data_IF_044405751553
#
_entry.id   IF_044405751553
#
_cell.length_a   1.000
_cell.length_b   1.000
_cell.length_c   1.000
_cell.angle_alpha   90.00
_cell.angle_beta   90.00
_cell.angle_gamma   90.00
#
_symmetry.space_group_name_H-M   'P 1'
#
loop_
_entity.id
_entity.type
_entity.pdbx_description
1 polymer ?
#
# COMPACT_ATOMS: atom_id res chain seq x y z
N UNK A 1 18.00 38.82 11.88
CA UNK A 1 17.58 37.57 10.92
C UNK A 1 18.38 36.69 11.34
N UNK A 2 19.69 36.32 12.20
CA UNK A 2 19.88 35.11 12.61
C UNK A 2 18.89 34.58 13.99
N UNK A 3 18.42 34.75 14.67
CA UNK A 3 17.27 34.53 15.68
C UNK A 3 16.05 34.32 14.83
N UNK A 4 15.96 34.47 13.79
CA UNK A 4 14.54 33.75 12.74
C UNK A 4 14.67 32.57 12.38
N UNK A 5 16.13 32.85 11.32
CA UNK A 5 16.81 31.53 10.28
C UNK A 5 16.62 30.37 11.41
N UNK A 6 17.29 30.50 12.78
CA UNK A 6 17.64 29.57 13.43
C UNK A 6 15.99 28.87 14.36
N UNK A 7 15.69 29.95 14.61
CA UNK A 7 14.48 29.41 14.70
C UNK A 7 13.46 28.55 13.78
N UNK A 8 13.88 29.13 12.98
CA UNK A 8 12.93 28.55 11.65
C UNK A 8 13.31 27.05 11.31
N UNK A 9 15.04 27.00 11.59
CA UNK A 9 15.47 25.31 11.37
C UNK A 9 15.63 24.76 12.00
N UNK A 10 15.33 25.23 13.68
CA UNK A 10 14.82 24.28 15.01
C UNK A 10 13.07 23.92 14.39
N UNK A 11 12.28 24.53 14.02
CA UNK A 11 11.19 24.21 14.07
C UNK A 11 10.66 22.72 12.89
N UNK A 12 11.66 23.33 11.58
CA UNK A 12 11.80 22.25 10.19
C UNK A 12 12.06 20.66 10.68
N UNK A 13 13.32 21.46 11.67
CA UNK A 13 13.98 20.16 12.19
C UNK A 13 12.87 19.40 13.09
N UNK A 14 12.22 19.91 14.03
CA UNK A 14 10.98 18.80 14.84
C UNK A 14 10.27 18.23 14.11
N UNK A 15 9.69 19.08 12.80
CA UNK A 15 8.97 18.06 11.95
C UNK A 15 9.36 17.30 11.61
N UNK A 16 10.53 17.28 10.86
CA UNK A 16 11.07 15.98 10.40
C UNK A 16 11.45 14.95 11.38
N UNK A 17 11.99 15.25 12.37
CA UNK A 17 12.17 14.43 13.49
C UNK A 17 10.69 13.42 13.36
N UNK A 18 9.66 13.90 13.51
CA UNK A 18 8.54 13.53 14.02
C UNK A 18 8.12 12.73 13.22
N UNK A 19 8.31 13.19 11.37
CA UNK A 19 7.79 12.39 10.82
C UNK A 19 8.87 10.87 10.27
N UNK A 20 10.00 11.20 10.73
CA UNK A 20 10.78 10.14 10.81
C UNK A 20 10.43 9.32 11.89
N UNK A 21 10.24 9.52 12.89
CA UNK A 21 9.21 8.61 13.92
C UNK A 21 8.18 7.88 13.41
N UNK A 22 7.15 8.92 13.04
CA UNK A 22 6.35 8.32 12.80
C UNK A 22 6.72 7.36 11.55
N UNK A 23 7.43 7.40 10.56
CA UNK A 23 7.89 6.51 9.43
C UNK A 23 8.05 4.93 10.25
N UNK A 24 9.43 5.54 11.21
CA UNK A 24 9.64 4.32 12.36
C UNK A 24 8.65 3.71 13.04
N UNK A 25 8.00 4.11 13.61
CA UNK A 25 6.80 3.77 13.92
C UNK A 25 5.32 2.64 13.06
N UNK A 26 5.57 3.27 12.01
CA UNK A 26 4.70 2.87 10.75
C UNK A 26 5.27 1.11 10.75
N UNK A 27 6.81 1.45 10.33
CA UNK A 27 7.36 0.18 10.35
C UNK A 27 7.64 -0.74 11.40
N UNK A 28 7.18 -0.74 12.36
CA UNK A 28 7.44 -1.51 13.45
C UNK A 28 5.65 -2.49 13.90
N UNK A 29 4.75 -1.11 13.66
CA UNK A 29 3.36 -1.48 14.07
C UNK A 29 2.87 -2.34 12.86
N UNK A 30 3.66 -2.33 11.69
CA UNK A 30 3.25 -3.07 10.37
C UNK A 30 3.51 -4.22 10.46
N UNK A 31 2.51 -5.36 10.45
CA UNK A 31 2.75 -6.49 10.68
C UNK A 31 2.22 -7.80 9.72
N UNK A 32 3.01 -8.13 8.98
CA UNK A 32 2.25 -8.90 7.40
C UNK A 32 1.68 -10.28 8.31
N UNK A 33 0.58 -9.67 7.55
CA UNK A 33 -0.35 -11.45 8.36
C UNK A 33 0.16 -12.58 8.11
N UNK A 34 0.18 -13.36 8.42
CA UNK A 34 0.12 -14.72 8.74
C UNK A 34 -0.62 -15.78 8.94
N UNK A 35 -0.80 -16.41 7.31
CA UNK A 35 -1.80 -16.87 7.59
C UNK A 35 -1.28 -18.78 6.15
N UNK A 36 -2.27 -19.86 6.57
CA UNK A 36 -2.05 -20.68 5.73
C UNK A 36 -2.93 -20.86 4.73
N UNK A 37 -3.58 -19.71 4.17
CA UNK A 37 -4.44 -19.36 3.03
C UNK A 37 -3.59 -19.19 1.48
N UNK A 38 -4.44 -19.37 0.66
CA UNK A 38 -3.73 -18.84 -0.57
C UNK A 38 -3.88 -17.39 -0.82
N UNK A 39 -3.07 -16.37 -0.79
CA UNK A 39 -2.86 -15.28 -1.46
C UNK A 39 -4.23 -14.76 -2.61
N UNK A 40 -4.47 -14.17 -2.73
CA UNK A 40 -5.15 -13.18 -3.47
C UNK A 40 -4.87 -12.02 -3.78
N UNK A 41 -3.98 -11.67 -4.60
CA UNK A 41 -3.10 -10.54 -4.80
C UNK A 41 -3.90 -9.54 -6.20
N UNK A 42 -3.95 -8.50 -6.15
CA UNK A 42 -4.71 -7.38 -7.00
C UNK A 42 -4.85 -6.12 -6.77
N UNK A 43 -5.79 -5.42 -8.07
CA UNK A 43 -6.02 -4.32 -7.85
C UNK A 43 -7.72 -4.23 -6.95
N UNK A 44 -8.72 -2.49 -7.42
CA UNK A 44 -9.90 -2.85 -7.06
C UNK A 44 -10.51 -3.69 -7.52
N UNK A 45 -10.34 -4.51 -8.55
CA UNK A 45 -11.15 -5.61 -9.06
C UNK A 45 -10.89 -6.94 -8.53
N UNK A 46 -9.92 -7.51 -7.87
CA UNK A 46 -9.17 -8.22 -7.04
C UNK A 46 -10.17 -7.98 -6.00
N UNK A 47 -10.34 -6.79 -5.29
CA UNK A 47 -10.53 -6.35 -3.72
C UNK A 47 -11.92 -6.86 -4.19
N UNK A 48 -13.00 -6.53 -4.91
CA UNK A 48 -14.14 -7.31 -4.88
C UNK A 48 -14.86 -8.66 -5.67
N UNK A 49 -13.58 -9.21 -6.04
CA UNK A 49 -13.31 -11.15 -6.90
C UNK A 49 -13.47 -11.58 -5.62
N UNK A 50 -12.84 -12.33 -4.14
CA UNK A 50 -12.50 -12.85 -3.33
C UNK A 50 -13.03 -12.88 -2.36
N UNK A 51 -14.19 -13.36 -2.22
CA UNK A 51 -14.61 -12.93 -0.77
C UNK A 51 -14.01 -14.48 0.18
N UNK A 52 -13.41 -13.91 1.63
CA UNK A 52 -12.72 -14.36 2.46
C UNK A 52 -13.77 -15.15 3.54
N UNK A 53 -14.59 -14.81 3.79
CA UNK A 53 -15.82 -15.32 4.13
C UNK A 53 -16.98 -16.57 3.75
N UNK A 54 -16.20 -16.14 2.66
CA UNK A 54 -16.92 -17.58 1.43
C UNK A 54 -16.31 -18.73 1.21
N UNK A 55 -14.96 -17.81 0.46
CA UNK A 55 -13.60 -18.86 0.02
C UNK A 55 -13.02 -18.84 0.92
N UNK A 56 -13.20 -19.62 2.19
CA UNK A 56 -12.01 -19.56 3.28
C UNK A 56 -10.66 -20.34 3.01
N UNK A 57 -10.37 -21.01 1.78
CA UNK A 57 -8.88 -21.35 1.37
C UNK A 57 -8.30 -19.96 0.88
N UNK A 58 -8.77 -19.05 0.81
CA UNK A 58 -7.89 -17.52 0.26
C UNK A 58 -7.89 -16.34 1.40
N UNK A 59 -7.08 -16.05 1.22
CA UNK A 59 -6.67 -14.42 1.98
C UNK A 59 -6.91 -13.68 0.57
N UNK A 60 -7.67 -12.44 0.81
CA UNK A 60 -7.67 -11.39 -0.16
C UNK A 60 -6.71 -10.29 -0.17
N UNK A 61 -5.70 -10.33 -0.31
CA UNK A 61 -4.37 -8.86 -0.37
C UNK A 61 -4.45 -7.90 -1.00
N UNK A 62 -5.90 -8.13 -1.78
CA UNK A 62 -5.57 -6.82 -3.09
C UNK A 62 -6.56 -5.62 -3.24
N UNK A 63 -5.80 -4.95 -3.43
CA UNK A 63 -6.34 -3.19 -2.95
C UNK A 63 -6.55 -2.38 -4.15
N UNK A 64 -7.69 -1.45 -4.01
CA UNK A 64 -7.84 -0.53 -4.89
C UNK A 64 -6.59 0.77 -5.50
N UNK A 65 -6.52 0.35 -6.72
CA UNK A 65 -5.93 1.51 -7.82
C UNK A 65 -4.14 0.43 -7.45
N UNK A 66 -4.24 -0.37 -7.14
CA UNK A 66 -3.14 -1.45 -7.04
C UNK A 66 -2.05 -1.36 -8.36
N UNK A 67 -0.88 -0.77 -8.87
CA UNK A 67 -0.04 -1.22 -9.79
C UNK A 67 0.90 -2.30 -9.33
N UNK A 68 1.33 -3.23 -10.65
CA UNK A 68 1.70 -4.34 -10.41
C UNK A 68 3.03 -3.94 -10.01
N UNK A 69 3.78 -3.18 -9.68
CA UNK A 69 4.72 -3.14 -8.85
C UNK A 69 4.79 -3.63 -7.70
N UNK A 70 3.67 -2.97 -7.08
CA UNK A 70 3.25 -3.04 -5.38
C UNK A 70 2.22 -4.06 -5.36
N UNK A 71 2.29 -5.04 -6.11
CA UNK A 71 1.65 -6.37 -5.87
C UNK A 71 2.91 -7.33 -5.61
N UNK A 72 4.09 -7.05 -6.80
CA UNK A 72 5.53 -7.51 -6.66
C UNK A 72 5.83 -7.43 -5.13
N UNK A 73 6.04 -5.78 -4.52
CA UNK A 73 6.83 -6.46 -3.67
C UNK A 73 5.67 -6.70 -2.54
N UNK A 74 4.32 -6.64 -2.20
CA UNK A 74 3.76 -7.28 -1.89
C UNK A 74 3.60 -8.84 -1.38
N UNK A 75 3.99 -9.52 -2.71
CA UNK A 75 4.34 -11.01 -3.04
C UNK A 75 5.51 -11.59 -2.29
N UNK A 76 6.77 -10.34 -2.69
CA UNK A 76 8.26 -10.71 -1.96
C UNK A 76 8.34 -10.72 -0.44
N UNK A 77 7.37 -9.89 0.37
CA UNK A 77 7.34 -9.38 1.38
C UNK A 77 5.91 -10.67 2.09
N UNK A 78 5.11 -11.11 1.81
CA UNK A 78 4.46 -12.63 1.87
C UNK A 78 5.21 -13.60 1.96
N UNK A 79 5.92 -14.15 0.62
CA UNK A 79 7.34 -15.36 0.43
C UNK A 79 8.26 -15.15 1.61
N UNK A 80 8.61 -14.04 1.83
CA UNK A 80 9.87 -14.25 2.92
C UNK A 80 9.04 -14.08 4.53
N UNK A 81 7.57 -13.86 4.66
CA UNK A 81 7.11 -13.79 6.01
C UNK A 81 6.15 -15.22 6.11
N UNK A 82 6.08 -15.69 4.95
CA UNK A 82 5.49 -17.14 5.49
C UNK A 82 5.21 -18.11 4.35
N UNK A 83 5.15 -19.34 4.51
CA UNK A 83 5.19 -20.61 2.98
C UNK A 83 4.16 -20.16 2.30
N UNK A 84 4.25 -19.86 1.06
CA UNK A 84 3.71 -20.10 -0.10
C UNK A 84 4.31 -20.61 -1.02
N UNK A 85 3.04 -21.68 -0.93
CA UNK A 85 2.83 -22.77 -2.33
C UNK A 85 1.92 -22.29 -3.41
N UNK A 86 1.44 -21.67 -3.42
CA UNK A 86 0.54 -21.10 -3.95
C UNK A 86 0.10 -19.88 -4.34
N UNK A 87 0.14 -19.04 -4.87
CA UNK A 87 -0.75 -17.50 -4.63
C UNK A 87 -1.31 -17.36 -6.55
N UNK A 88 -2.65 -16.51 -6.37
CA UNK A 88 -2.86 -15.95 -7.30
C UNK A 88 -3.04 -14.34 -7.48
N UNK A 89 -2.99 -14.23 -8.52
CA UNK A 89 -2.33 -12.62 -9.17
C UNK A 89 -3.62 -12.23 -10.13
N UNK A 90 -3.89 -11.26 -10.24
CA UNK A 90 -4.94 -10.49 -10.75
C UNK A 90 -4.40 -9.19 -11.46
N UNK A 91 -4.40 -8.80 -12.59
CA UNK A 91 -4.13 -7.75 -13.23
C UNK A 91 -4.89 -7.69 -13.96
N UNK A 92 -5.37 -6.33 -13.77
CA UNK A 92 -6.72 -5.36 -14.58
C UNK A 92 -5.70 -5.03 -16.08
N UNK A 93 -6.33 -5.20 -16.87
CA UNK A 93 -5.63 -4.12 -18.13
C UNK A 93 -5.33 -2.66 -18.25
N UNK A 94 -5.57 -1.95 -17.63
CA UNK A 94 -5.39 -0.83 -16.94
C UNK A 94 -3.63 -0.98 -16.37
N UNK A 95 -3.41 -2.16 -15.90
CA UNK A 95 -1.90 -2.58 -14.93
C UNK A 95 -1.23 -3.00 -16.11
N UNK A 96 -1.49 -3.63 -17.52
CA UNK A 96 -0.56 -4.23 -18.27
C UNK A 96 -0.87 -3.49 -19.54
N UNK A 97 -1.60 -2.53 -19.94
CA UNK A 97 -1.27 -1.99 -20.88
C UNK A 97 -1.25 -0.51 -20.88
N UNK A 98 -1.41 0.22 -20.26
CA UNK A 98 -1.00 1.55 -19.89
C UNK A 98 0.63 1.79 -19.47
N UNK A 99 0.95 0.59 -19.01
CA UNK A 99 2.49 0.44 -18.08
C UNK A 99 2.94 2.06 -17.26
N UNK A 100 2.01 2.58 -16.88
CA UNK A 100 1.82 3.93 -15.96
C UNK A 100 2.17 3.41 -14.88
N UNK A 101 3.43 3.62 -14.67
CA UNK A 101 4.10 3.57 -13.09
C UNK A 101 3.56 4.74 -12.80
N UNK A 102 2.74 6.07 -13.29
CA UNK A 102 2.36 7.27 -12.88
C UNK A 102 1.17 7.81 -12.78
N UNK A 103 0.66 6.66 -13.47
CA UNK A 103 -1.05 7.45 -13.70
C UNK A 103 -2.18 6.98 -12.78
N UNK A 104 -1.97 5.89 -11.61
CA UNK A 104 -3.04 5.23 -10.73
C UNK A 104 -2.55 5.74 -9.44
N UNK A 105 -3.47 7.00 -8.83
CA UNK A 105 -3.07 8.34 -8.12
C UNK A 105 -2.86 7.75 -6.70
N UNK A 106 -1.85 8.09 -6.21
CA UNK A 106 -1.40 8.97 -5.06
C UNK A 106 -1.86 8.31 -3.70
N UNK A 107 -2.88 7.17 -3.58
CA UNK A 107 -3.48 7.07 -1.77
C UNK A 107 -3.14 5.58 -2.04
N UNK A 108 -2.62 5.23 -0.67
CA UNK A 108 -1.96 3.82 0.14
C UNK A 108 -1.32 3.11 -1.14
N UNK A 109 -0.59 3.91 -1.20
CA UNK A 109 1.09 3.06 -1.94
C UNK A 109 1.96 3.19 -1.48
N UNK A 110 2.09 4.51 -0.63
CA UNK A 110 3.47 5.00 0.57
C UNK A 110 3.37 3.63 1.84
N UNK A 111 2.25 2.92 1.87
CA UNK A 111 2.61 1.51 2.67
C UNK A 111 3.67 0.92 2.44
N UNK A 112 3.72 0.22 1.30
CA UNK A 112 4.33 -0.64 0.87
C UNK A 112 5.87 -0.01 0.71
N UNK A 113 6.21 1.26 0.74
CA UNK A 113 7.82 1.38 0.56
C UNK A 113 8.88 0.86 1.15
N UNK A 114 8.49 0.84 2.93
CA UNK A 114 8.94 0.12 3.38
C UNK A 114 9.92 -1.32 2.97
N UNK A 115 8.64 -2.37 2.29
CA UNK A 115 9.39 -3.23 1.68
C UNK A 115 9.84 -3.72 0.56
N UNK A 116 10.08 -2.35 -0.38
CA UNK A 116 10.45 -2.05 -0.97
C UNK A 116 12.37 -2.07 -1.11
N UNK A 117 12.73 -3.15 -1.76
CA UNK A 117 14.57 -3.69 -1.40
C UNK A 117 15.42 -2.23 -1.84
N UNK A 118 16.89 -2.22 -1.74
CA UNK A 118 17.17 -0.41 -2.50
C UNK A 118 17.56 -0.65 -3.66
N UNK A 119 17.72 -2.05 -4.46
CA UNK A 119 17.22 -1.45 -5.80
C UNK A 119 15.96 -0.69 -6.28
N UNK A 120 14.83 -1.37 -5.94
CA UNK A 120 13.75 -0.56 -6.11
C UNK A 120 13.24 0.42 -5.23
N UNK A 121 13.90 1.03 -4.57
CA UNK A 121 14.15 2.27 -4.10
C UNK A 121 14.85 3.42 -5.04
N UNK A 122 15.60 2.65 -5.71
CA UNK A 122 16.66 3.83 -6.54
C UNK A 122 15.73 4.01 -7.87
N UNK A 123 15.42 2.58 -8.05
CA UNK A 123 14.67 2.43 -9.44
C UNK A 123 13.46 3.53 -9.23
N UNK A 124 12.70 3.28 -8.27
CA UNK A 124 11.61 4.57 -7.63
C UNK A 124 11.71 6.13 -7.80
N UNK A 125 12.99 6.44 -6.92
CA UNK A 125 13.19 7.73 -7.19
C UNK A 125 14.11 8.15 -8.37
N UNK A 126 14.90 7.27 -8.97
CA UNK A 126 15.03 7.54 -10.79
C UNK A 126 13.98 7.93 -11.65
N UNK A 127 13.38 7.01 -11.51
CA UNK A 127 12.21 6.58 -12.23
C UNK A 127 11.27 8.15 -12.11
N UNK A 128 10.50 7.99 -10.91
CA UNK A 128 9.62 9.57 -10.56
C UNK A 128 10.24 10.13 -9.42
N UNK A 129 11.08 11.19 -9.19
CA UNK A 129 12.04 11.46 -7.64
C UNK A 129 10.46 12.06 -6.96
N UNK A 130 9.57 13.07 -7.74
CA UNK A 130 8.50 13.64 -7.15
C UNK A 130 7.08 12.70 -6.54
N UNK A 131 7.27 11.54 -6.93
CA UNK A 131 6.53 10.48 -6.57
C UNK A 131 6.88 9.69 -5.05
N UNK A 132 8.38 9.87 -5.68
CA UNK A 132 9.09 9.22 -4.04
C UNK A 132 8.94 9.95 -2.85
N UNK A 133 9.27 11.34 -3.48
CA UNK A 133 9.11 11.89 -2.11
C UNK A 133 8.13 12.05 -1.36
N UNK A 134 6.88 12.08 -2.41
CA UNK A 134 5.59 12.29 -1.73
C UNK A 134 5.01 11.18 -1.15
N UNK A 135 5.54 9.95 -1.67
CA UNK A 135 5.02 8.61 -0.86
C UNK A 135 5.92 8.39 0.27
N UNK A 136 7.16 9.10 0.59
CA UNK A 136 7.41 9.02 1.84
C UNK A 136 6.85 10.03 2.62
N UNK A 137 6.53 11.27 2.63
CA UNK A 137 5.63 12.00 3.50
C UNK A 137 4.18 11.14 3.59
N UNK A 138 3.87 10.57 2.90
CA UNK A 138 1.98 9.88 2.73
C UNK A 138 2.46 8.84 3.97
N UNK A 139 3.36 8.21 3.95
CA UNK A 139 3.65 7.09 4.82
C UNK A 139 3.94 7.73 6.37
N UNK A 140 4.28 8.75 6.34
CA UNK A 140 4.78 9.77 7.32
C UNK A 140 3.04 9.90 8.23
N UNK A 141 2.35 10.13 7.45
CA UNK A 141 0.70 10.71 7.62
C UNK A 141 0.23 9.20 8.15
N UNK A 142 0.28 8.38 7.26
CA UNK A 142 -0.33 6.85 7.86
C UNK A 142 -0.12 6.28 9.01
N UNK A 143 1.28 6.66 9.56
CA UNK A 143 1.64 6.30 10.84
C UNK A 143 1.35 7.11 11.45
N UNK A 144 0.70 8.29 11.63
CA UNK A 144 0.12 9.45 12.68
C UNK A 144 -1.15 8.51 12.54
N UNK A 145 -1.55 7.74 11.55
CA UNK A 145 -3.20 7.42 11.54
C UNK A 145 -3.37 6.18 12.30
N UNK A 146 -2.06 5.73 12.36
CA UNK A 146 -2.06 4.21 13.26
C UNK A 146 -1.97 4.33 14.44
N UNK A 147 -1.04 5.52 14.84
CA UNK A 147 -1.25 6.33 16.49
C UNK A 147 -2.75 6.29 16.90
N UNK A 148 -3.85 6.30 16.13
CA UNK A 148 -5.47 6.71 16.73
C UNK A 148 -6.05 5.50 16.32
N UNK A 149 -5.09 4.11 15.43
CA UNK A 149 -6.16 3.37 15.18
C UNK A 149 -5.50 2.18 14.86
N UNK A 150 -6.01 1.13 15.46
CA UNK A 150 -5.46 -0.17 15.21
C UNK A 150 -5.27 -0.98 14.48
N UNK A 151 -5.21 -0.36 13.14
CA UNK A 151 -5.08 -1.46 11.84
C UNK A 151 -4.43 -0.92 10.06
N UNK A 152 -3.80 -1.18 10.11
CA UNK A 152 -2.88 -1.87 8.95
C UNK A 152 -3.11 -2.98 7.89
N UNK A 153 -4.16 -2.54 7.01
CA UNK A 153 -4.56 -3.12 6.13
C UNK A 153 -4.02 -3.53 4.82
N UNK A 154 -3.26 -4.74 4.80
CA UNK A 154 -2.29 -5.28 3.92
C UNK A 154 -2.91 -5.36 2.19
N UNK A 155 -4.27 -4.95 2.10
CA UNK A 155 -5.56 -5.24 1.29
C UNK A 155 -6.51 -5.93 2.41
N UNK A 156 -8.07 -6.00 1.29
CA UNK A 156 -8.64 -6.62 2.17
C UNK A 156 -9.96 -7.04 1.23
N UNK A 157 -10.47 -7.95 1.42
CA UNK A 157 -12.05 -7.84 0.73
C UNK A 157 -12.94 -6.48 1.28
N UNK A 158 -13.30 -6.20 -0.20
CA UNK A 158 -14.42 -5.13 0.38
C UNK A 158 -15.58 -4.87 -0.47
N UNK A 159 -16.75 -5.36 -0.46
CA UNK A 159 -18.11 -5.46 -1.50
C UNK A 159 -18.13 -4.08 -2.04
N UNK A 160 -18.38 -4.62 -3.22
CA UNK A 160 -18.39 -2.92 -4.22
C UNK A 160 -19.99 -2.80 -3.89
N UNK A 161 -20.37 -2.72 -3.16
CA UNK A 161 -22.13 -2.51 -2.54
C UNK A 161 -22.46 -1.26 -3.85
N UNK A 162 -21.94 -0.33 -3.77
CA UNK A 162 -22.39 0.86 -4.60
C UNK A 162 -23.18 0.70 -5.98
N UNK A 163 -22.42 -0.64 -6.79
CA UNK A 163 -23.04 -0.96 -8.13
C UNK A 163 -23.66 -2.17 -8.11
N UNK A 164 -24.03 -3.04 -7.00
CA UNK A 164 -24.67 -4.60 -7.26
C UNK A 164 -26.31 -4.10 -6.97
N UNK A 165 -26.84 -3.10 -6.53
CA UNK A 165 -27.79 -3.11 -6.27
C UNK A 165 -28.40 -2.00 -7.18
N UNK A 166 -27.66 -1.23 -7.65
CA UNK A 166 -28.11 -0.50 -9.48
C UNK A 166 -28.07 -1.41 -10.59
N UNK A 167 -27.87 -2.63 -10.78
CA UNK A 167 -27.81 -3.18 -11.44
C UNK A 167 -28.85 -4.70 -11.67
N UNK A 168 -29.18 -5.25 -11.12
CA UNK A 168 -29.73 -6.41 -10.47
C UNK A 168 -31.33 -6.21 -10.18
N UNK A 169 -31.83 -4.99 -10.37
CA UNK A 169 -33.37 -4.50 -10.34
C UNK A 169 -34.05 -3.58 -11.59
N UNK A 170 -33.15 -3.58 -12.43
CA UNK A 170 -33.80 -3.26 -13.44
C UNK A 170 -33.58 -3.91 -14.97
N UNK A 171 -34.12 -5.13 -14.66
CA UNK A 171 -34.76 -5.85 -16.08
C UNK A 171 -35.36 -6.74 -15.77
#
# INVERSE_FOLDING_TARGET
MKKFVHNLFLFAGAIAIILVLSIVFYCFMFKTPQTNRIPFLGDSTGKATINPKIATQYENYSQGGEAYLFTYFKLKQLINTQKVDTVLINFSPSNLINNEYEAVGVEGRERYLPFIDMEGQKDLFLGNPSIYIKSWMGLGKEGFHLLKKDTISFGAYTPNLKKYQENYYES
#
